data_IF_039067313230
#
_entry.id   IF_039067313230
#
_cell.length_a   1.000
_cell.length_b   1.000
_cell.length_c   1.000
_cell.angle_alpha   90.00
_cell.angle_beta   90.00
_cell.angle_gamma   90.00
#
_symmetry.space_group_name_H-M   'P 1'
#
loop_
_entity.id
_entity.type
_entity.pdbx_description
1 polymer ?
#
# COMPACT_ATOMS: atom_id res chain seq x y z
N UNK A 1 2.13 28.88 25.80
CA UNK A 1 1.27 29.11 25.26
C UNK A 1 1.23 27.78 24.15
N UNK A 2 0.32 26.31 24.40
CA UNK A 2 0.57 25.95 23.35
C UNK A 2 -0.14 25.93 22.17
N UNK A 3 0.39 26.24 21.33
CA UNK A 3 -0.20 26.73 19.97
C UNK A 3 -1.32 25.74 19.82
N UNK A 4 -2.74 25.88 19.25
CA UNK A 4 -3.61 24.81 19.24
C UNK A 4 -3.19 24.30 17.98
N UNK A 5 -3.31 23.21 17.98
CA UNK A 5 -2.90 22.38 16.57
C UNK A 5 -3.85 23.36 15.50
N UNK A 6 -3.57 23.64 14.35
CA UNK A 6 -4.07 24.07 13.25
C UNK A 6 -4.41 23.12 12.82
N UNK A 7 -5.84 22.82 12.52
CA UNK A 7 -6.90 21.41 12.12
C UNK A 7 -6.54 21.45 10.79
N UNK A 8 -5.46 20.05 10.75
CA UNK A 8 -5.63 19.49 9.54
C UNK A 8 -7.24 19.28 8.81
N UNK A 9 -6.98 19.53 7.17
CA UNK A 9 -8.50 18.82 6.91
C UNK A 9 -8.35 17.08 7.37
N UNK A 10 -9.67 16.20 7.32
CA UNK A 10 -10.16 15.33 7.57
C UNK A 10 -9.38 14.70 6.20
N UNK A 11 -8.45 13.13 6.25
CA UNK A 11 -7.90 12.44 5.24
C UNK A 11 -8.56 10.90 4.98
N UNK A 12 -8.83 11.09 3.91
CA UNK A 12 -9.10 9.55 3.67
C UNK A 12 -8.04 8.65 3.56
N UNK A 13 -7.64 7.62 4.52
CA UNK A 13 -6.42 6.80 4.66
C UNK A 13 -7.34 5.24 2.81
N UNK A 14 -6.38 5.00 2.08
CA UNK A 14 -6.53 4.01 1.01
C UNK A 14 -6.88 2.77 1.45
N UNK A 15 -7.66 1.84 1.50
CA UNK A 15 -8.01 0.47 1.80
C UNK A 15 -8.63 -0.34 0.63
N UNK A 16 -7.70 -1.58 0.08
CA UNK A 16 -8.85 -2.01 -0.64
C UNK A 16 -9.16 -3.42 0.04
N UNK A 17 -10.86 -2.99 -0.09
CA UNK A 17 -11.71 -4.24 0.10
C UNK A 17 -11.94 -5.42 -0.21
N UNK A 18 -11.22 -5.44 -1.53
CA UNK A 18 -10.70 -7.06 -2.47
C UNK A 18 -9.45 -6.62 -3.13
N UNK A 19 -9.06 -7.97 -2.44
CA UNK A 19 -7.66 -8.15 -3.87
C UNK A 19 -7.47 -9.55 -4.11
N UNK A 20 -6.69 -9.79 -4.86
CA UNK A 20 -6.88 -11.48 -5.44
C UNK A 20 -6.92 -12.07 -4.26
N UNK A 21 -5.82 -12.26 -3.20
CA UNK A 21 -5.70 -13.00 -1.92
C UNK A 21 -6.80 -12.68 -0.54
N UNK A 22 -7.40 -11.75 -1.01
CA UNK A 22 -8.39 -11.71 0.23
C UNK A 22 -9.55 -10.76 0.06
N UNK A 23 -10.83 -10.53 0.89
CA UNK A 23 -11.48 -9.24 0.61
C UNK A 23 -12.33 -9.13 2.03
N UNK A 24 -12.80 -8.35 2.30
CA UNK A 24 -13.48 -7.50 3.62
C UNK A 24 -14.61 -8.43 4.07
N UNK A 25 -15.21 -8.67 4.95
CA UNK A 25 -16.25 -8.84 5.94
C UNK A 25 -16.93 -8.37 6.78
N UNK A 26 -17.63 -8.06 7.28
CA UNK A 26 -18.36 -7.23 8.19
C UNK A 26 -18.95 -8.27 9.14
N UNK A 27 -18.86 -8.65 10.58
CA UNK A 27 -19.42 -9.65 11.23
C UNK A 27 -19.94 -8.59 12.03
N UNK A 28 -20.88 -9.02 12.93
CA UNK A 28 -21.93 -8.32 13.62
C UNK A 28 -20.91 -9.07 15.17
N UNK A 29 -20.81 -9.88 15.27
CA UNK A 29 -19.80 -10.23 16.40
C UNK A 29 -18.25 -9.07 16.72
N UNK A 30 -17.54 -9.36 15.60
CA UNK A 30 -15.86 -8.73 15.15
C UNK A 30 -15.83 -7.58 14.75
N UNK A 31 -16.86 -7.09 14.25
CA UNK A 31 -17.32 -5.95 13.23
C UNK A 31 -16.16 -6.47 11.42
N UNK A 32 -15.17 -5.91 11.26
CA UNK A 32 -14.63 -6.34 10.06
C UNK A 32 -13.71 -6.95 10.44
N UNK A 33 -13.55 -7.41 9.11
CA UNK A 33 -12.13 -8.84 9.00
C UNK A 33 -11.68 -9.23 7.52
N UNK A 34 -10.39 -9.46 7.34
CA UNK A 34 -10.09 -10.38 6.27
C UNK A 34 -10.91 -11.77 5.87
N UNK A 35 -11.01 -11.87 4.94
CA UNK A 35 -11.33 -13.56 4.36
C UNK A 35 -10.64 -13.74 3.08
N UNK A 36 -9.77 -14.55 3.02
CA UNK A 36 -8.98 -15.39 2.08
C UNK A 36 -9.60 -15.72 0.83
N UNK A 37 -9.44 -15.13 -0.42
CA UNK A 37 -9.81 -15.02 -2.06
C UNK A 37 -10.37 -16.40 -2.69
N UNK A 38 -8.99 -17.09 -2.55
CA UNK A 38 -8.42 -18.15 -3.30
C UNK A 38 -7.62 -19.04 -1.91
N UNK A 39 -6.87 -20.57 -2.39
CA UNK A 39 -6.71 -21.21 -1.34
C UNK A 39 -4.98 -20.99 -1.47
N UNK A 40 -4.39 -20.16 -0.29
CA UNK A 40 -2.77 -20.00 0.16
C UNK A 40 -2.33 -21.20 0.82
N UNK A 41 -1.42 -21.81 -0.06
CA UNK A 41 -0.58 -22.70 0.48
C UNK A 41 0.33 -22.22 1.83
N UNK A 42 0.95 -22.73 2.88
CA UNK A 42 1.90 -22.17 3.51
C UNK A 42 2.74 -21.46 3.10
N UNK A 43 3.35 -21.11 3.74
CA UNK A 43 4.52 -19.82 3.03
C UNK A 43 4.21 -19.06 2.05
N UNK A 44 3.00 -19.07 1.85
CA UNK A 44 2.30 -18.31 0.19
C UNK A 44 2.19 -16.66 0.73
N UNK A 45 2.76 -15.75 0.14
CA UNK A 45 2.79 -14.45 0.77
C UNK A 45 1.02 -14.24 0.22
N UNK A 46 0.38 -13.73 1.03
CA UNK A 46 -0.87 -12.53 1.56
C UNK A 46 -0.84 -11.17 0.76
N UNK A 47 -0.18 -10.41 1.50
CA UNK A 47 0.24 -9.37 1.52
C UNK A 47 1.14 -8.68 1.42
N UNK A 48 1.79 -8.06 0.52
CA UNK A 48 3.13 -7.18 0.10
C UNK A 48 2.79 -5.78 0.86
N UNK A 49 1.85 -5.45 0.50
CA UNK A 49 1.64 -3.65 0.86
C UNK A 49 0.74 -3.07 1.77
N UNK A 50 2.08 -2.83 2.89
CA UNK A 50 1.57 -2.21 4.04
C UNK A 50 1.38 -0.56 3.45
N UNK A 51 0.39 0.11 4.07
CA UNK A 51 0.32 1.87 4.48
C UNK A 51 0.67 1.55 5.56
N UNK A 52 1.78 2.07 5.85
CA UNK A 52 2.74 2.49 7.29
C UNK A 52 2.33 4.03 7.43
N UNK A 53 1.83 4.65 8.24
CA UNK A 53 1.15 5.94 8.60
C UNK A 53 1.57 5.99 10.22
N UNK A 54 2.09 7.07 10.80
CA UNK A 54 2.72 7.38 12.48
C UNK A 54 1.25 7.85 12.69
N UNK A 55 0.58 6.93 13.89
CA UNK A 55 -0.73 7.61 15.12
C UNK A 55 -0.29 9.32 15.52
N UNK A 56 0.73 9.61 15.62
CA UNK A 56 0.92 10.92 15.57
C UNK A 56 0.19 11.93 14.87
N UNK A 57 -0.08 11.39 13.48
CA UNK A 57 -0.50 12.27 12.73
C UNK A 57 -2.42 12.12 12.44
N UNK A 58 -2.99 10.98 13.18
CA UNK A 58 -4.14 11.09 13.20
C UNK A 58 -5.06 11.91 13.85
N UNK A 59 -6.04 12.87 12.45
CA UNK A 59 -6.65 13.85 13.71
C UNK A 59 -8.17 13.39 13.72
N UNK A 60 -8.55 13.78 14.18
CA UNK A 60 -10.84 13.81 14.15
C UNK A 60 -11.26 13.95 13.03
N UNK A 61 -11.73 13.00 12.43
CA UNK A 61 -12.26 12.75 11.08
C UNK A 61 -11.53 12.31 9.85
N UNK A 62 -10.71 11.68 10.48
CA UNK A 62 -10.02 11.20 9.11
C UNK A 62 -10.75 9.67 9.01
N UNK A 63 -10.30 8.64 7.99
CA UNK A 63 -11.20 7.39 7.61
C UNK A 63 -10.62 6.57 6.90
N UNK A 64 -11.00 5.36 6.85
CA UNK A 64 -10.67 4.34 5.59
C UNK A 64 -11.61 4.19 4.99
N UNK A 65 -11.27 4.70 3.29
CA UNK A 65 -12.03 4.36 2.21
C UNK A 65 -11.58 3.26 2.07
N UNK A 66 -12.95 2.49 1.85
CA UNK A 66 -12.89 0.98 1.78
C UNK A 66 -13.18 0.46 0.12
N UNK A 67 -12.20 0.70 -0.34
CA UNK A 67 -12.46 0.62 -2.05
C UNK A 67 -13.12 -0.92 -2.55
N UNK A 68 -13.92 -0.75 -2.92
CA UNK A 68 -14.40 -2.22 -3.74
C UNK A 68 -15.65 -2.73 -2.72
N UNK A 69 -15.69 -1.85 -1.80
CA UNK A 69 -16.70 -2.58 -0.46
C UNK A 69 -18.06 -3.39 -0.66
N UNK A 70 -18.71 -2.49 -2.33
CA UNK A 70 -19.66 -3.24 -2.83
C UNK A 70 -19.69 -4.53 -2.75
N UNK A 71 -18.18 -4.90 -4.05
CA UNK A 71 -17.85 -6.30 -4.08
C UNK A 71 -17.38 -7.27 -2.81
N UNK A 72 -17.19 -6.45 -2.05
CA UNK A 72 -16.55 -7.20 -0.46
C UNK A 72 -18.36 -7.46 -0.02
N UNK A 73 -18.97 -6.44 0.09
CA UNK A 73 -20.34 -7.01 0.66
C UNK A 73 -20.99 -7.88 -0.29
N UNK A 74 -20.76 -8.28 -1.20
CA UNK A 74 -21.26 -9.11 -2.33
C UNK A 74 -21.23 -10.90 -2.15
N UNK A 75 -19.16 -10.69 -2.10
CA UNK A 75 -18.41 -11.90 -1.73
C UNK A 75 -18.69 -12.31 -0.13
N UNK A 76 -18.79 -11.53 0.89
CA UNK A 76 -19.11 -11.78 2.18
C UNK A 76 -20.59 -12.06 2.95
N UNK A 77 -21.30 -11.64 1.73
CA UNK A 77 -22.67 -11.81 2.06
C UNK A 77 -22.96 -10.86 3.22
N UNK A 78 -22.22 -10.01 3.78
CA UNK A 78 -22.26 -8.82 5.11
C UNK A 78 -22.17 -7.61 4.48
N UNK A 79 -22.67 -6.56 4.65
CA UNK A 79 -23.07 -5.19 4.75
C UNK A 79 -21.35 -5.06 4.67
N UNK A 80 -20.18 -4.36 4.07
CA UNK A 80 -19.17 -4.13 4.10
C UNK A 80 -19.36 -2.66 3.68
N UNK A 81 -18.96 -1.26 4.87
CA UNK A 81 -19.30 -0.26 4.87
C UNK A 81 -18.29 0.59 4.12
N UNK A 82 -18.83 1.29 3.48
CA UNK A 82 -17.69 2.25 2.10
C UNK A 82 -16.23 2.91 3.03
N UNK A 83 -16.98 3.65 4.36
CA UNK A 83 -15.64 4.21 5.19
C UNK A 83 -15.78 3.18 6.45
N UNK A 84 -14.80 3.79 7.17
CA UNK A 84 -14.44 3.36 9.06
C UNK A 84 -14.19 4.42 9.07
N UNK A 85 -14.28 5.03 10.46
CA UNK A 85 -14.05 6.20 10.79
C UNK A 85 -12.27 5.44 11.83
N UNK A 86 -11.73 6.36 11.55
CA UNK A 86 -10.08 6.12 11.83
C UNK A 86 -9.67 7.31 13.42
N UNK A 87 -9.90 6.68 14.68
CA UNK A 87 -9.92 7.65 15.84
C UNK A 87 -9.02 7.04 16.50
N UNK A 88 -8.55 8.32 17.31
CA UNK A 88 -7.51 7.84 18.40
C UNK A 88 -7.72 6.44 19.37
N UNK A 89 -9.23 6.54 19.62
CA UNK A 89 -9.41 5.47 20.40
C UNK A 89 -9.41 4.04 19.63
N UNK A 90 -9.95 3.66 18.53
CA UNK A 90 -9.74 2.97 17.63
C UNK A 90 -8.61 2.39 17.77
N UNK A 91 -7.46 3.69 17.30
CA UNK A 91 -6.08 3.04 17.26
C UNK A 91 -5.64 2.39 18.09
N UNK A 92 -5.97 3.05 19.32
CA UNK A 92 -5.22 2.36 21.11
C UNK A 92 -5.75 0.93 21.04
N UNK A 93 -7.18 0.80 20.87
CA UNK A 93 -7.82 -0.31 20.99
C UNK A 93 -8.00 -1.42 20.06
N UNK A 94 -7.26 -1.04 18.99
CA UNK A 94 -7.83 -2.27 18.34
C UNK A 94 -6.89 -2.27 16.45
N UNK A 95 -6.12 -1.48 16.24
CA UNK A 95 -5.29 -1.03 14.81
C UNK A 95 -4.18 -0.41 14.99
N UNK A 96 -3.47 -0.34 15.92
CA UNK A 96 -1.96 0.33 16.42
C UNK A 96 -0.96 -0.55 16.46
N UNK A 97 -0.32 -0.63 15.95
CA UNK A 97 1.20 -1.24 15.99
C UNK A 97 2.23 -0.68 16.14
N UNK A 98 3.09 -1.16 17.85
CA UNK A 98 4.04 -0.58 18.59
C UNK A 98 5.37 -0.86 17.30
N UNK A 99 5.87 0.29 17.06
CA UNK A 99 7.30 -0.53 16.00
C UNK A 99 8.53 0.70 17.22
N UNK A 100 9.72 0.07 17.29
CA UNK A 100 10.80 0.03 18.05
C UNK A 100 11.77 0.67 16.93
N UNK A 101 12.07 2.26 16.94
CA UNK A 101 13.67 2.42 15.96
C UNK A 101 14.62 2.26 16.68
N UNK A 102 15.59 1.34 16.72
CA UNK A 102 16.55 1.67 17.18
C UNK A 102 17.75 2.76 17.36
N UNK A 103 17.47 3.55 17.07
CA UNK A 103 18.35 5.14 17.09
C UNK A 103 18.24 5.45 18.38
N UNK A 104 19.11 4.89 19.01
CA UNK A 104 19.96 5.81 20.18
C UNK A 104 21.43 6.05 20.06
N UNK A 105 22.34 6.63 19.97
CA UNK A 105 22.93 7.12 20.49
C UNK A 105 24.19 7.17 21.67
N UNK A 106 23.44 7.54 22.41
CA UNK A 106 23.66 7.54 24.14
C UNK A 106 23.40 6.15 24.43
N UNK A 107 22.74 5.25 24.16
CA UNK A 107 22.73 3.54 24.65
C UNK A 107 21.70 3.91 25.61
N UNK A 108 21.45 4.93 26.40
CA UNK A 108 20.41 5.19 27.52
C UNK A 108 18.90 4.84 27.46
N UNK A 109 18.64 3.98 26.28
CA UNK A 109 16.90 3.09 25.85
C UNK A 109 17.34 2.08 24.59
N UNK A 110 16.07 1.52 24.85
CA UNK A 110 16.23 0.52 23.61
C UNK A 110 16.20 0.78 22.41
N UNK A 111 15.84 2.25 22.20
CA UNK A 111 15.37 2.61 20.81
C UNK A 111 14.27 3.36 21.65
N UNK A 112 13.44 3.69 20.53
CA UNK A 112 11.88 4.78 20.47
C UNK A 112 11.11 4.13 20.39
N UNK A 113 10.15 4.19 20.94
CA UNK A 113 8.82 3.26 20.89
C UNK A 113 7.73 4.29 19.83
N UNK A 114 7.53 4.23 18.79
CA UNK A 114 6.42 3.91 17.90
C UNK A 114 5.00 3.42 17.39
N UNK A 115 3.99 4.10 17.06
CA UNK A 115 2.91 3.50 17.01
C UNK A 115 2.22 3.84 15.58
N UNK A 116 2.33 2.74 14.72
CA UNK A 116 2.17 2.68 13.17
C UNK A 116 0.67 2.23 13.05
N UNK A 117 0.01 2.75 11.81
CA UNK A 117 -1.20 1.81 11.60
C UNK A 117 -0.58 1.41 10.32
N UNK A 118 -0.79 0.02 10.29
CA UNK A 118 -0.17 -0.80 8.83
C UNK A 118 -1.86 -1.44 8.34
N UNK A 119 -1.98 -0.99 7.06
CA UNK A 119 -2.91 -1.54 6.48
C UNK A 119 -2.75 -2.62 5.09
N UNK A 120 -3.75 -3.65 4.77
CA UNK A 120 -4.24 -3.93 5.56
C UNK A 120 -4.51 -5.12 6.97
N UNK A 121 -3.26 -5.13 7.41
CA UNK A 121 -3.48 -6.24 8.72
C UNK A 121 -4.33 -5.43 9.81
N UNK A 122 -3.95 -4.41 10.15
CA UNK A 122 -5.16 -3.77 10.77
C UNK A 122 -6.56 -3.83 11.13
N UNK A 123 -7.01 -4.65 10.37
CA UNK A 123 -8.27 -4.97 10.17
C UNK A 123 -8.52 -6.45 10.18
N UNK A 124 -7.49 -7.55 10.39
CA UNK A 124 -7.32 -8.78 10.59
C UNK A 124 -7.86 -8.65 12.16
N UNK A 125 -8.56 -10.11 12.12
CA UNK A 125 -8.66 -10.96 13.59
C UNK A 125 -7.58 -11.10 14.36
N UNK A 126 -8.01 -11.58 15.94
CA UNK A 126 -6.99 -12.43 16.31
C UNK A 126 -7.65 -13.91 16.43
N UNK A 127 -6.53 -14.35 16.17
CA UNK A 127 -6.20 -15.91 16.78
C UNK A 127 -5.45 -16.29 17.70
N UNK A 128 -5.81 -17.01 18.33
CA UNK A 128 -4.26 -17.67 19.25
C UNK A 128 -4.11 -19.35 18.68
N UNK A 129 -4.41 -19.62 17.01
CA UNK A 129 -3.97 -20.27 16.54
C UNK A 129 -3.86 -19.88 14.69
N UNK A 130 -3.76 -19.07 14.54
CA UNK A 130 -3.72 -17.94 13.64
C UNK A 130 -2.92 -18.33 12.17
N UNK A 131 -3.99 -17.46 11.00
CA UNK A 131 -3.54 -17.75 9.45
C UNK A 131 -2.50 -17.67 8.73
N UNK A 132 -1.89 -16.05 9.74
CA UNK A 132 -1.49 -15.53 9.19
C UNK A 132 0.10 -15.57 9.96
N UNK A 133 1.34 -15.58 9.82
CA UNK A 133 2.62 -15.23 10.00
C UNK A 133 2.94 -13.97 9.57
N UNK A 134 3.54 -13.08 10.14
CA UNK A 134 3.72 -11.52 9.82
C UNK A 134 5.54 -11.79 10.28
N UNK A 135 6.29 -11.91 9.29
CA UNK A 135 8.34 -11.72 9.47
C UNK A 135 8.21 -10.28 9.08
N UNK A 136 8.08 -9.10 9.79
CA UNK A 136 8.38 -8.04 9.44
C UNK A 136 7.67 -6.82 10.30
N UNK A 137 8.22 -7.08 11.52
CA UNK A 137 8.03 -5.71 12.69
C UNK A 137 9.43 -5.11 13.06
N UNK A 138 10.29 -5.81 11.88
CA UNK A 138 11.97 -5.42 11.77
C UNK A 138 11.97 -4.98 10.33
N UNK A 139 11.29 -5.14 9.51
CA UNK A 139 11.49 -4.24 8.27
C UNK A 139 10.49 -3.46 7.85
N UNK A 140 10.47 -2.57 6.96
CA UNK A 140 9.69 -1.82 6.55
C UNK A 140 8.75 -2.29 5.32
N UNK A 141 8.43 -3.66 5.10
CA UNK A 141 8.07 -4.71 4.31
C UNK A 141 6.54 -5.19 4.35
N UNK A 142 6.20 -5.06 5.55
CA UNK A 142 4.48 -5.76 6.20
C UNK A 142 4.07 -6.75 5.49
N UNK A 143 4.96 -8.19 5.23
CA UNK A 143 4.31 -8.39 4.76
C UNK A 143 3.66 -9.87 5.80
N UNK A 144 2.35 -9.98 4.90
CA UNK A 144 1.83 -11.34 5.54
C UNK A 144 1.91 -12.41 4.78
N UNK A 145 2.43 -13.76 5.52
CA UNK A 145 2.53 -15.07 4.97
C UNK A 145 1.57 -15.80 5.59
N UNK A 146 1.41 -16.72 4.78
CA UNK A 146 0.14 -18.04 5.25
C UNK A 146 1.19 -19.12 5.88
N UNK A 147 0.27 -19.43 7.71
CA UNK A 147 1.29 -19.54 9.10
C UNK A 147 0.81 -21.64 8.06
N UNK A 148 0.02 -21.89 7.66
CA UNK A 148 -0.60 -23.12 7.61
C UNK A 148 -1.33 -23.26 5.83
N UNK A 149 -1.96 -23.75 5.36
CA UNK A 149 -2.54 -23.82 4.24
C UNK A 149 -3.90 -23.39 4.67
N UNK A 150 -4.19 -22.19 3.70
CA UNK A 150 -5.12 -21.73 3.67
C UNK A 150 -6.51 -21.75 3.12
N UNK A 151 -7.68 -22.13 2.93
CA UNK A 151 -8.89 -22.55 1.92
C UNK A 151 -9.20 -21.33 2.02
N UNK A 152 -10.14 -20.97 0.88
CA UNK A 152 -10.77 -19.90 0.18
C UNK A 152 -11.91 -19.70 1.29
N UNK A 153 -12.00 -18.70 1.37
CA UNK A 153 -13.57 -18.12 2.53
C UNK A 153 -12.71 -18.51 4.36
N UNK A 154 -11.57 -18.93 4.20
CA UNK A 154 -11.06 -18.49 5.75
C UNK A 154 -10.73 -17.39 6.52
N UNK A 155 -11.02 -17.00 7.49
CA UNK A 155 -10.37 -15.63 7.72
C UNK A 155 -8.93 -15.33 8.12
N UNK A 156 -8.70 -14.61 7.52
CA UNK A 156 -7.10 -14.34 7.72
C UNK A 156 -7.02 -13.65 8.99
N UNK A 157 -6.63 -13.93 10.11
CA UNK A 157 -5.85 -13.88 11.59
C UNK A 157 -4.35 -14.28 11.79
N UNK A 158 -4.31 -13.41 13.24
CA UNK A 158 -2.73 -12.93 13.43
C UNK A 158 -2.88 -13.36 15.04
N UNK A 159 -2.27 -13.67 15.51
CA UNK A 159 -1.49 -13.68 16.86
C UNK A 159 -1.11 -12.30 17.58
N UNK A 160 -2.42 -11.01 18.06
CA UNK A 160 -1.91 -10.03 18.86
C UNK A 160 -1.10 -10.11 19.77
N UNK A 161 -0.55 -11.20 20.90
CA UNK A 161 0.48 -11.42 21.46
C UNK A 161 1.56 -11.19 21.02
N UNK A 162 1.77 -11.68 19.70
CA UNK A 162 3.35 -11.06 19.13
C UNK A 162 3.68 -9.76 19.01
N UNK A 163 2.90 -8.59 19.03
CA UNK A 163 2.88 -7.46 18.64
C UNK A 163 2.26 -6.79 19.75
N UNK A 164 1.45 -6.52 20.88
CA UNK A 164 1.22 -6.19 22.16
C UNK A 164 1.93 -6.55 23.57
N UNK A 165 2.68 -5.96 23.97
CA UNK A 165 3.46 -6.19 25.47
C UNK A 165 2.61 -6.10 26.73
N UNK A 166 2.28 -4.94 27.09
CA UNK A 166 1.52 -4.53 28.11
C UNK A 166 0.22 -3.25 27.88
N UNK A 167 0.20 -2.35 26.18
CA UNK A 167 -0.87 -2.19 25.88
C UNK A 167 -1.08 -2.31 24.63
N UNK A 168 -2.67 -2.07 24.43
CA UNK A 168 -3.07 -2.41 23.24
C UNK A 168 -4.79 -3.21 23.16
N UNK A 169 -5.07 -4.14 22.25
CA UNK A 169 -6.58 -4.10 22.08
C UNK A 169 -6.74 -5.02 23.24
N UNK A 170 -6.65 -4.93 24.43
CA UNK A 170 -7.32 -6.00 25.14
C UNK A 170 -8.52 -6.25 25.56
N UNK A 171 -8.94 -7.88 25.32
CA UNK A 171 -10.15 -8.18 25.87
C UNK A 171 -9.84 -9.08 27.08
N UNK A 172 -11.23 -9.12 27.96
CA UNK A 172 -10.99 -10.40 28.82
C UNK A 172 -11.72 -11.48 28.43
N UNK A 173 -12.46 -11.65 26.97
CA UNK A 173 -12.88 -12.97 26.86
C UNK A 173 -12.45 -13.10 25.49
N UNK A 174 -11.99 -13.80 24.80
CA UNK A 174 -11.20 -14.17 23.05
C UNK A 174 -12.24 -15.13 22.81
N UNK A 175 -12.79 -14.82 21.40
CA UNK A 175 -13.59 -14.86 20.81
C UNK A 175 -13.11 -15.91 19.42
N UNK A 176 -12.08 -16.64 19.57
CA UNK A 176 -10.91 -16.78 18.04
C UNK A 176 -11.89 -18.45 17.93
N UNK A 177 -11.94 -19.03 19.05
CA UNK A 177 -12.85 -20.51 18.87
C UNK A 177 -11.43 -21.08 18.82
N UNK A 178 -10.33 -20.80 18.51
CA UNK A 178 -9.29 -21.94 18.58
C UNK A 178 -9.55 -22.92 19.56
N UNK A 179 -8.91 -24.44 19.39
CA UNK A 179 -8.40 -25.46 20.55
C UNK A 179 -7.75 -24.98 21.54
N UNK A 180 -6.31 -23.90 21.14
CA UNK A 180 -5.61 -23.81 21.91
C UNK A 180 -6.09 -22.09 21.98
N UNK A 181 -7.10 -22.19 22.65
CA UNK A 181 -7.19 -20.44 23.10
C UNK A 181 -7.11 -20.06 24.60
N UNK A 182 -6.43 -18.75 24.61
CA UNK A 182 -5.74 -19.03 26.01
C UNK A 182 -6.97 -17.87 26.47
N UNK A 183 -7.95 -17.72 26.17
CA UNK A 183 -9.45 -17.31 27.05
C UNK A 183 -9.63 -15.96 26.79
N UNK A 184 -8.43 -14.89 27.27
CA UNK A 184 -8.41 -13.92 26.98
C UNK A 184 -6.92 -13.27 26.12
N UNK A 185 -7.09 -11.62 25.34
CA UNK A 185 -5.70 -11.64 25.34
C UNK A 185 -5.42 -9.83 26.36
N UNK A 186 -4.70 -10.01 27.19
CA UNK A 186 -4.30 -9.16 28.01
C UNK A 186 -2.48 -8.44 27.48
N UNK A 187 -2.01 -8.89 26.41
CA UNK A 187 -0.73 -8.46 25.96
C UNK A 187 0.45 -9.95 26.44
N UNK A 188 1.57 -9.58 25.76
CA UNK A 188 2.59 -10.50 26.06
C UNK A 188 3.03 -10.54 27.72
N UNK A 189 2.87 -9.65 28.22
CA UNK A 189 3.47 -9.26 29.57
C UNK A 189 2.77 -10.61 30.82
N UNK A 190 1.00 -10.54 29.99
CA UNK A 190 0.35 -11.27 30.82
C UNK A 190 0.57 -13.03 30.85
N UNK A 191 0.99 -13.32 29.88
CA UNK A 191 1.58 -14.71 29.41
C UNK A 191 2.37 -15.83 30.30
N UNK A 192 1.90 -16.70 30.94
CA UNK A 192 2.99 -17.76 31.58
C UNK A 192 4.42 -17.33 30.53
N UNK A 193 5.60 -17.77 31.90
CA UNK A 193 6.56 -18.28 31.46
C UNK A 193 6.91 -19.24 30.02
N UNK A 194 6.13 -20.24 30.78
CA UNK A 194 6.15 -21.57 29.07
C UNK A 194 5.42 -20.84 27.36
N UNK A 195 4.66 -20.21 27.73
CA UNK A 195 4.24 -19.53 26.51
C UNK A 195 5.26 -18.00 25.80
N UNK A 196 5.55 -17.42 26.79
CA UNK A 196 6.75 -16.55 26.68
C UNK A 196 7.93 -17.24 25.72
N UNK A 197 8.07 -18.17 26.34
CA UNK A 197 9.55 -18.79 25.56
C UNK A 197 9.17 -19.40 24.27
N UNK A 198 8.00 -19.91 24.38
CA UNK A 198 7.29 -20.62 22.49
C UNK A 198 7.37 -18.88 21.96
N UNK A 199 6.84 -17.91 22.30
CA UNK A 199 6.34 -16.92 21.40
C UNK A 199 7.43 -15.96 21.22
N UNK A 200 8.15 -15.44 22.33
CA UNK A 200 9.08 -14.57 22.12
C UNK A 200 10.30 -14.75 20.73
N UNK A 201 10.34 -15.82 20.58
CA UNK A 201 11.47 -15.77 19.24
C UNK A 201 10.61 -14.89 17.65
N UNK A 202 9.37 -15.47 17.92
CA UNK A 202 8.42 -14.40 16.99
C UNK A 202 7.70 -13.63 17.33
N UNK A 203 8.48 -12.72 18.50
CA UNK A 203 7.24 -11.57 18.80
C UNK A 203 8.26 -10.65 18.12
N UNK A 204 7.05 -8.98 17.93
CA UNK A 204 8.12 -7.86 17.10
C UNK A 204 9.43 -7.31 18.19
N UNK A 205 10.26 -6.87 17.34
CA UNK A 205 11.46 -5.80 18.27
C UNK A 205 10.78 -5.36 19.33
N UNK A 206 9.25 -4.86 19.30
CA UNK A 206 8.93 -3.89 19.92
C UNK A 206 8.70 -4.75 21.75
N UNK A 207 8.02 -6.07 21.35
CA UNK A 207 7.36 -6.82 22.33
C UNK A 207 8.83 -7.28 22.93
N UNK A 208 9.92 -7.85 21.94
CA UNK A 208 11.14 -8.31 22.14
C UNK A 208 11.59 -7.33 23.19
N UNK A 209 11.69 -5.94 22.57
CA UNK A 209 12.52 -5.03 23.74
C UNK A 209 11.82 -4.68 25.00
N UNK A 210 10.53 -4.90 25.08
CA UNK A 210 10.15 -4.43 26.75
C UNK A 210 10.07 -5.74 27.21
N UNK A 211 9.75 -6.82 26.91
CA UNK A 211 10.28 -8.37 27.44
C UNK A 211 11.87 -8.27 28.40
N UNK A 212 12.46 -8.12 27.38
CA UNK A 212 14.15 -7.63 27.96
C UNK A 212 14.48 -6.37 28.81
N UNK A 213 13.42 -5.32 28.65
CA UNK A 213 13.42 -4.26 29.67
C UNK A 213 12.86 -4.52 30.74
N UNK A 214 12.02 -5.24 31.04
CA UNK A 214 10.98 -5.98 32.39
C UNK A 214 12.03 -7.38 32.74
N UNK A 215 12.75 -7.94 32.43
CA UNK A 215 14.08 -8.54 32.68
C UNK A 215 14.74 -8.05 33.35
N UNK A 216 14.94 -6.65 33.42
CA UNK A 216 16.32 -5.57 33.57
C UNK A 216 17.33 -6.28 32.84
N UNK A 217 17.65 -6.90 31.60
CA UNK A 217 18.51 -6.92 30.72
C UNK A 217 18.83 -6.00 29.85
N UNK A 218 18.03 -5.07 29.49
CA UNK A 218 18.28 -3.66 28.88
C UNK A 218 17.65 -2.67 29.28
N UNK A 219 17.43 -1.60 28.73
CA UNK A 219 16.78 -0.29 29.25
C UNK A 219 15.64 0.01 28.68
N UNK A 220 14.14 0.24 29.35
CA UNK A 220 13.56 0.40 28.70
C UNK A 220 13.03 1.04 27.48
N UNK A 221 12.63 1.09 25.83
CA UNK A 221 12.09 1.97 25.04
C UNK A 221 11.99 3.22 25.86
N UNK A 222 12.53 4.37 25.22
CA UNK A 222 11.63 5.46 24.93
C UNK A 222 10.16 5.47 24.05
N UNK A 223 9.11 6.05 25.34
CA UNK A 223 7.86 6.66 24.48
C UNK A 223 8.31 7.31 23.29
N UNK A 224 7.76 7.77 22.00
CA UNK A 224 7.78 8.59 20.90
C UNK A 224 7.52 9.86 21.76
N UNK A 225 7.96 10.86 21.68
CA UNK A 225 7.20 12.39 21.66
C UNK A 225 6.64 12.94 20.82
N UNK A 226 5.24 13.10 20.53
CA UNK A 226 4.10 13.24 19.43
C UNK A 226 5.06 14.45 18.87
N UNK A 227 5.73 14.54 17.65
CA UNK A 227 6.38 15.53 16.70
C UNK A 227 5.03 16.27 15.95
N UNK A 228 4.72 16.84 15.92
CA UNK A 228 3.63 17.41 15.08
C UNK A 228 4.97 18.36 14.18
N UNK A 229 4.50 17.61 13.06
CA UNK A 229 5.35 18.13 11.87
C UNK A 229 4.29 19.05 11.28
N UNK A 230 5.17 20.43 10.94
CA UNK A 230 4.24 22.24 11.24
C UNK A 230 3.59 21.59 9.60
N UNK A 231 2.18 20.86 8.90
CA UNK A 231 1.76 20.87 7.72
C UNK A 231 1.32 21.91 7.49
N UNK A 232 1.82 22.58 5.60
CA UNK A 232 1.40 23.41 5.13
C UNK A 232 -0.40 23.81 4.81
N UNK A 233 -0.56 24.67 5.45
CA UNK A 233 -2.14 25.56 5.48
C UNK A 233 -2.29 24.94 3.90
N UNK A 234 -3.31 24.20 3.78
CA UNK A 234 -4.34 23.69 3.04
C UNK A 234 -5.93 24.26 2.60
N UNK A 235 -5.91 24.89 1.78
CA UNK A 235 -7.38 24.76 2.32
C UNK A 235 -8.57 23.86 2.23
N UNK A 236 -9.36 24.21 2.91
CA UNK A 236 -10.54 23.40 3.65
C UNK A 236 -11.28 22.03 2.64
N UNK A 237 -11.42 22.49 1.94
CA UNK A 237 -12.33 22.28 -0.05
C UNK A 237 -11.85 20.87 -0.59
N UNK A 238 -10.36 20.79 0.09
CA UNK A 238 -9.71 19.82 -1.51
C UNK A 238 -9.24 18.69 -0.40
N UNK A 239 -10.30 17.24 -0.90
CA UNK A 239 -9.98 15.87 -0.16
C UNK A 239 -8.54 15.84 -0.21
N UNK A 240 -7.54 14.90 0.82
CA UNK A 240 -6.50 14.27 0.90
C UNK A 240 -6.92 12.94 0.79
N UNK A 241 -5.70 12.16 0.00
CA UNK A 241 -5.70 11.16 0.28
C UNK A 241 -4.53 10.32 0.60
N UNK A 242 -4.51 9.59 1.72
CA UNK A 242 -3.23 8.68 1.78
C UNK A 242 -3.64 7.69 1.22
N UNK A 243 -1.95 7.38 0.46
CA UNK A 243 -1.62 6.24 -0.45
C UNK A 243 -0.44 5.86 -0.37
N UNK A 244 -0.32 4.18 -0.55
CA UNK A 244 1.23 3.79 -0.21
C UNK A 244 1.93 4.39 -1.61
N UNK A 245 3.08 5.21 -0.71
CA UNK A 245 4.31 5.14 -2.03
C UNK A 245 4.56 3.69 -2.79
N UNK A 246 5.19 4.00 -3.71
CA UNK A 246 6.07 2.33 -4.71
C UNK A 246 6.62 2.16 -3.73
N UNK A 247 7.58 2.40 -2.89
CA UNK A 247 8.51 1.59 -1.92
C UNK A 247 8.05 0.82 -1.23
N UNK A 248 6.71 0.85 -0.84
CA UNK A 248 5.46 0.12 0.05
C UNK A 248 5.11 -1.09 -0.68
N UNK A 249 5.17 -1.32 -1.80
CA UNK A 249 4.83 -2.10 -3.17
C UNK A 249 6.00 -2.94 -3.39
N UNK A 250 7.13 -3.54 -2.91
CA UNK A 250 8.21 -3.52 -2.98
C UNK A 250 8.79 -3.36 -4.93
N UNK A 251 8.17 -1.96 -5.23
CA UNK A 251 8.34 -1.82 -6.59
C UNK A 251 10.38 -0.99 -6.94
N UNK A 252 10.46 -1.38 -7.92
CA UNK A 252 11.70 -1.06 -8.25
C UNK A 252 11.92 0.98 -8.49
N UNK A 253 11.45 1.34 -7.93
CA UNK A 253 11.14 2.58 -7.84
C UNK A 253 11.41 3.60 -6.71
N UNK A 254 12.00 4.86 -6.96
CA UNK A 254 11.82 5.61 -6.07
C UNK A 254 10.70 7.07 -6.62
N UNK A 255 10.54 7.83 -5.46
CA UNK A 255 9.92 9.03 -5.64
C UNK A 255 9.90 9.86 -5.32
N UNK A 256 10.89 11.01 -6.16
CA UNK A 256 11.69 12.51 -6.02
C UNK A 256 11.31 13.80 -7.07
N UNK A 257 11.53 14.63 -7.11
CA UNK A 257 11.57 16.17 -7.66
C UNK A 257 12.41 15.88 -8.15
N UNK A 258 12.74 16.62 -9.63
CA UNK A 258 13.49 16.33 -10.95
C UNK A 258 13.68 17.92 -10.31
N UNK A 259 14.78 18.74 -11.27
CA UNK A 259 15.74 19.73 -11.32
C UNK A 259 14.61 21.19 -11.59
N UNK A 260 13.11 20.61 -11.91
CA UNK A 260 12.06 21.89 -12.24
C UNK A 260 10.98 21.64 -10.87
N UNK A 261 11.46 20.44 -9.83
CA UNK A 261 10.64 20.93 -8.78
C UNK A 261 9.48 19.91 -8.89
N UNK A 262 9.50 19.00 -10.21
CA UNK A 262 8.18 18.33 -10.45
C UNK A 262 8.66 16.87 -9.98
N UNK A 263 7.46 16.09 -9.41
CA UNK A 263 7.60 14.95 -8.65
C UNK A 263 7.20 13.91 -10.02
N UNK A 264 8.33 13.11 -9.97
CA UNK A 264 8.79 12.17 -10.84
C UNK A 264 8.98 10.64 -10.49
N UNK A 265 8.82 9.58 -11.23
CA UNK A 265 9.41 8.20 -10.55
C UNK A 265 10.52 7.90 -11.31
N UNK A 266 11.82 7.29 -10.92
CA UNK A 266 12.98 7.03 -10.91
C UNK A 266 13.04 5.50 -10.69
N UNK A 267 13.53 4.50 -11.57
CA UNK A 267 14.44 2.92 -11.09
C UNK A 267 15.11 3.16 -10.24
N UNK A 268 14.78 2.62 -9.34
CA UNK A 268 15.44 2.48 -7.86
C UNK A 268 16.59 1.16 -7.83
N UNK A 269 16.79 0.69 -9.05
CA UNK A 269 17.74 -0.38 -9.62
C UNK A 269 17.53 -0.58 -11.10
N UNK A 270 18.90 -1.43 -11.82
CA UNK A 270 18.81 -1.38 -13.32
C UNK A 270 17.76 -2.76 -13.43
N UNK A 271 16.72 -2.15 -14.45
CA UNK A 271 15.96 -3.29 -14.62
C UNK A 271 16.31 -4.00 -16.14
N UNK A 272 16.54 -5.16 -16.19
CA UNK A 272 16.61 -5.86 -18.06
C UNK A 272 14.84 -5.83 -18.69
N UNK A 273 15.23 -5.69 -19.84
CA UNK A 273 14.27 -5.71 -20.95
C UNK A 273 13.04 -7.16 -20.35
N UNK A 274 11.89 -6.36 -20.36
CA UNK A 274 10.77 -7.62 -20.21
C UNK A 274 10.80 -7.78 -18.41
N UNK A 275 11.73 -7.45 -17.86
CA UNK A 275 11.80 -7.35 -16.10
C UNK A 275 10.10 -6.34 -15.72
N UNK A 276 9.54 -6.91 -14.53
CA UNK A 276 8.29 -6.10 -14.05
C UNK A 276 9.04 -4.98 -13.45
N UNK A 277 8.64 -3.70 -13.74
CA UNK A 277 9.55 -3.07 -12.66
C UNK A 277 8.47 -2.40 -11.24
N UNK A 278 7.26 -2.59 -11.75
CA UNK A 278 6.38 -2.16 -10.44
C UNK A 278 4.99 -2.63 -10.56
N UNK A 279 3.88 -3.02 -9.97
CA UNK A 279 2.92 -3.38 -9.97
C UNK A 279 2.01 -1.80 -9.48
N UNK A 280 0.75 -1.92 -9.71
CA UNK A 280 -0.13 -0.89 -9.37
C UNK A 280 -1.23 -0.85 -9.45
N UNK A 281 -2.21 -0.22 -8.60
CA UNK A 281 -3.80 -0.51 -8.56
C UNK A 281 -4.54 0.68 -9.67
N UNK A 282 -5.48 0.38 -10.50
CA UNK A 282 -6.61 0.45 -11.46
C UNK A 282 -7.82 1.11 -10.27
N UNK A 283 -8.44 2.22 -10.14
CA UNK A 283 -9.64 1.75 -9.95
C UNK A 283 -10.57 3.49 -9.80
N UNK A 284 -11.82 3.34 -10.08
CA UNK A 284 -12.38 4.76 -9.76
C UNK A 284 -12.00 6.15 -9.30
N UNK A 285 -11.87 7.13 -9.61
CA UNK A 285 -11.39 8.32 -8.86
C UNK A 285 -12.19 8.62 -7.49
N UNK A 286 -11.40 8.12 -6.29
CA UNK A 286 -12.25 8.31 -5.20
C UNK A 286 -13.54 9.12 -4.38
N UNK A 287 -13.74 10.30 -5.04
CA UNK A 287 -14.41 11.33 -4.84
C UNK A 287 -14.89 12.05 -6.34
N UNK A 288 -15.72 11.33 -6.90
CA UNK A 288 -16.52 11.43 -8.08
C UNK A 288 -16.16 11.94 -8.97
N UNK A 289 -15.01 12.01 -9.73
CA UNK A 289 -14.46 12.27 -10.89
C UNK A 289 -13.74 13.53 -10.79
N UNK A 290 -14.57 14.43 -10.35
CA UNK A 290 -14.61 15.83 -10.13
C UNK A 290 -13.52 16.74 -9.35
N UNK A 291 -13.39 16.13 -8.08
CA UNK A 291 -13.01 16.41 -7.37
C UNK A 291 -11.14 16.53 -7.14
N UNK A 292 -10.72 17.44 -7.30
CA UNK A 292 -8.89 17.64 -6.84
C UNK A 292 -8.48 16.63 -5.70
N UNK A 293 -7.27 16.15 -5.51
CA UNK A 293 -6.93 15.48 -4.41
C UNK A 293 -5.79 16.35 -3.99
N UNK A 294 -5.45 16.01 -2.86
CA UNK A 294 -4.05 15.88 -2.10
C UNK A 294 -3.72 14.57 -1.91
N UNK A 295 -2.67 13.72 -2.65
CA UNK A 295 -2.01 12.86 -2.85
C UNK A 295 -0.84 12.91 -1.14
N UNK A 296 -0.72 12.00 -0.16
CA UNK A 296 -0.08 12.52 0.82
C UNK A 296 0.76 11.14 0.95
N UNK A 297 2.05 11.51 0.87
CA UNK A 297 3.06 10.03 1.35
C UNK A 297 2.83 9.72 2.62
N UNK A 298 3.05 8.46 3.16
CA UNK A 298 2.48 7.87 4.28
C UNK A 298 3.24 7.34 4.81
N UNK A 299 5.03 6.82 4.50
CA UNK A 299 5.79 7.16 5.00
C UNK A 299 7.38 7.22 4.37
N UNK A 300 8.40 7.58 4.82
CA UNK A 300 10.09 7.30 3.79
C UNK A 300 10.34 6.32 4.12
N UNK A 301 10.59 5.02 3.31
CA UNK A 301 11.34 4.01 3.33
C UNK A 301 12.90 3.40 2.76
N UNK A 302 13.03 4.89 1.46
CA UNK A 302 14.21 4.77 1.10
C UNK A 302 14.76 6.20 1.32
N UNK A 303 16.17 6.72 1.34
CA UNK A 303 17.07 7.88 1.66
C UNK A 303 15.99 9.00 0.81
N UNK A 304 15.53 8.10 -0.59
CA UNK A 304 15.39 9.05 -1.52
C UNK A 304 13.81 8.96 -1.89
N UNK A 305 13.26 8.59 -1.43
CA UNK A 305 11.79 8.92 -1.27
C UNK A 305 11.60 10.34 -0.78
N UNK A 306 10.16 10.31 -0.96
CA UNK A 306 9.81 11.65 -0.54
C UNK A 306 9.17 11.40 1.26
N UNK A 307 9.83 12.67 1.82
CA UNK A 307 9.45 12.70 3.07
C UNK A 307 7.74 12.42 3.62
N UNK A 308 7.83 11.88 4.37
CA UNK A 308 6.56 11.63 4.92
C UNK A 308 5.53 12.90 5.39
N UNK A 309 4.35 12.92 4.80
CA UNK A 309 3.15 14.17 4.75
C UNK A 309 3.55 14.96 3.50
N UNK A 310 4.52 14.32 2.55
CA UNK A 310 4.47 14.97 1.48
C UNK A 310 3.07 15.28 0.79
N UNK A 311 2.57 16.28 0.61
CA UNK A 311 1.47 16.66 -0.28
C UNK A 311 1.48 16.88 -2.10
N UNK A 312 1.06 16.21 -2.53
CA UNK A 312 1.11 16.18 -3.85
C UNK A 312 -0.35 16.17 -4.74
N UNK A 313 -0.72 17.93 -5.10
CA UNK A 313 -1.83 18.35 -5.53
C UNK A 313 -2.07 17.38 -6.84
N UNK A 314 -3.12 16.80 -7.48
CA UNK A 314 -3.71 15.87 -8.84
C UNK A 314 -4.99 16.50 -9.19
N UNK A 315 -5.42 17.04 -10.09
CA UNK A 315 -6.88 17.25 -10.89
C UNK A 315 -7.09 16.08 -11.92
N UNK A 316 -8.14 15.80 -11.75
CA UNK A 316 -8.59 14.57 -12.03
C UNK A 316 -8.54 14.56 -13.95
N UNK A 317 -8.71 16.03 -14.12
CA UNK A 317 -8.88 17.00 -15.74
C UNK A 317 -7.76 16.55 -16.33
N UNK A 318 -6.62 16.65 -15.71
CA UNK A 318 -5.28 16.60 -15.85
C UNK A 318 -4.38 15.22 -15.96
N UNK A 319 -4.69 13.93 -15.36
CA UNK A 319 -3.92 13.07 -14.89
C UNK A 319 -4.72 11.86 -14.80
N UNK A 320 -6.61 11.87 -15.16
CA UNK A 320 -6.69 10.59 -15.04
C UNK A 320 -7.22 10.81 -16.43
N UNK A 321 -7.54 9.14 -17.20
CA UNK A 321 -8.09 8.69 -18.24
C UNK A 321 -9.80 8.81 -18.03
N UNK A 322 -10.35 8.93 -18.83
CA UNK A 322 -12.08 8.71 -18.79
C UNK A 322 -11.98 7.50 -19.21
N UNK A 323 -12.08 6.49 -18.88
CA UNK A 323 -11.94 5.24 -19.35
C UNK A 323 -12.85 3.92 -18.82
N UNK A 324 -14.18 4.42 -17.90
CA UNK A 324 -15.02 3.14 -17.40
C UNK A 324 -16.11 3.01 -18.38
N UNK A 325 -16.22 1.92 -18.26
CA UNK A 325 -17.86 1.72 -19.41
C UNK A 325 -19.02 2.31 -18.67
N UNK A 326 -19.08 3.00 -17.43
CA UNK A 326 -19.60 4.02 -16.69
C UNK A 326 -18.88 4.97 -16.44
N UNK A 327 -18.43 5.95 -17.41
CA UNK A 327 -17.86 7.25 -17.83
C UNK A 327 -17.12 7.90 -16.84
N UNK A 328 -16.79 6.99 -15.54
CA UNK A 328 -15.79 7.75 -14.39
C UNK A 328 -14.64 8.02 -14.71
N UNK A 329 -13.85 8.40 -14.45
CA UNK A 329 -12.22 9.07 -14.48
C UNK A 329 -11.72 7.71 -13.45
N UNK A 330 -10.60 6.87 -13.71
CA UNK A 330 -9.69 6.04 -13.02
C UNK A 330 -8.37 6.93 -12.34
N UNK A 331 -8.06 6.35 -11.53
CA UNK A 331 -7.32 6.89 -10.40
C UNK A 331 -6.17 5.15 -10.69
N UNK A 332 -4.62 5.75 -10.50
CA UNK A 332 -3.75 4.69 -10.56
C UNK A 332 -2.64 4.86 -9.51
N UNK A 333 -2.94 5.42 -8.12
CA UNK A 333 -2.19 5.85 -7.58
C UNK A 333 -0.96 6.51 -7.57
N UNK A 334 0.78 6.15 -7.20
CA UNK A 334 1.67 6.49 -7.67
C UNK A 334 1.80 6.81 -8.93
N UNK A 335 1.59 6.07 -9.63
CA UNK A 335 1.33 5.89 -11.58
C UNK A 335 1.14 7.25 -12.13
N UNK A 336 0.53 7.95 -11.33
CA UNK A 336 -0.11 9.63 -11.53
C UNK A 336 1.28 10.15 -11.90
N UNK A 337 2.37 9.78 -11.08
CA UNK A 337 3.91 10.57 -11.70
C UNK A 337 4.67 10.09 -12.87
N UNK A 338 3.94 9.38 -13.43
CA UNK A 338 4.76 9.10 -14.84
C UNK A 338 4.20 10.16 -15.53
N UNK A 339 5.68 10.43 -16.21
CA UNK A 339 5.75 11.08 -17.63
C UNK A 339 5.75 10.46 -18.80
N UNK A 340 5.28 11.28 -20.00
CA UNK A 340 5.24 10.76 -21.04
C UNK A 340 6.49 11.36 -21.58
N UNK A 341 6.52 9.95 -22.61
CA UNK A 341 7.77 10.17 -23.61
C UNK A 341 7.53 8.71 -25.02
N UNK A 342 7.80 9.75 -26.28
CA UNK A 342 7.48 8.88 -27.35
C UNK A 342 8.47 7.87 -27.13
N UNK A 343 9.55 8.06 -27.10
CA UNK A 343 10.61 6.75 -26.52
C UNK A 343 11.09 6.38 -25.29
N UNK A 344 9.27 5.60 -24.47
CA UNK A 344 9.45 5.62 -23.27
C UNK A 344 10.54 4.27 -22.70
N UNK A 345 10.23 3.94 -21.47
CA UNK A 345 11.35 2.72 -21.23
C UNK A 345 10.16 1.63 -19.82
N UNK A 346 8.93 2.21 -20.17
CA UNK A 346 7.66 1.18 -19.71
C UNK A 346 6.74 1.01 -20.67
N UNK A 347 5.61 -0.35 -20.50
CA UNK A 347 4.69 -0.61 -21.49
C UNK A 347 3.65 -1.52 -19.74
N UNK A 348 2.73 -1.13 -20.06
CA UNK A 348 1.59 -2.13 -19.53
C UNK A 348 1.16 -2.97 -20.22
N UNK A 349 1.00 -4.09 -19.38
CA UNK A 349 0.18 -5.56 -19.69
C UNK A 349 -0.99 -5.39 -19.46
N UNK A 350 -1.68 -5.28 -20.43
CA UNK A 350 -3.12 -5.93 -20.17
C UNK A 350 -3.89 -7.26 -20.56
N UNK A 351 -2.75 -8.33 -20.78
CA UNK A 351 -2.67 -9.42 -21.58
C UNK A 351 -3.03 -10.45 -20.37
N UNK A 352 -3.24 -10.11 -19.09
CA UNK A 352 -3.59 -11.09 -18.25
C UNK A 352 -4.55 -10.86 -16.90
N UNK A 353 -5.23 -9.72 -17.28
CA UNK A 353 -6.20 -9.43 -16.03
C UNK A 353 -7.18 -10.28 -16.19
N UNK A 354 -7.22 -11.40 -15.10
CA UNK A 354 -8.56 -11.61 -14.89
C UNK A 354 -9.11 -10.16 -14.82
N UNK A 355 -10.57 -10.28 -14.98
CA UNK A 355 -11.10 -9.13 -15.90
C UNK A 355 -11.72 -8.45 -14.07
N UNK A 356 -11.74 -9.43 -12.80
CA UNK A 356 -11.66 -8.82 -11.42
C UNK A 356 -11.10 -7.76 -10.68
N UNK A 357 -9.99 -8.08 -11.41
CA UNK A 357 -8.74 -7.35 -10.28
C UNK A 357 -8.30 -6.50 -10.87
N UNK A 358 -8.36 -5.36 -10.63
CA UNK A 358 -7.64 -3.69 -10.47
C UNK A 358 -6.32 -3.53 -10.94
N UNK A 359 -5.43 -4.58 -10.69
CA UNK A 359 -4.29 -4.88 -10.98
C UNK A 359 -3.66 -4.72 -11.94
N UNK A 360 -2.62 -3.64 -11.86
CA UNK A 360 -1.53 -3.68 -13.60
C UNK A 360 -0.34 -3.75 -13.36
N UNK A 361 0.35 -4.05 -13.93
CA UNK A 361 2.00 -4.15 -14.24
C UNK A 361 2.63 -3.64 -15.31
N UNK A 362 3.68 -3.00 -14.64
CA UNK A 362 4.73 -2.24 -15.55
C UNK A 362 5.44 -2.80 -15.80
N UNK A 363 6.27 -3.07 -17.11
CA UNK A 363 7.17 -3.48 -17.89
C UNK A 363 8.35 -2.54 -18.56
N UNK A 364 9.67 -3.17 -18.03
CA UNK A 364 10.42 -2.45 -18.65
C UNK A 364 10.73 -3.06 -20.22
N UNK A 365 10.66 -1.97 -21.30
CA UNK A 365 10.49 -2.16 -22.63
C UNK A 365 11.71 -1.95 -23.47
N UNK A 366 13.08 -1.76 -22.58
CA UNK A 366 14.34 -1.81 -22.85
C UNK A 366 14.95 -1.94 -21.82
N UNK A 367 16.27 -1.81 -21.30
CA UNK A 367 17.33 -1.89 -20.55
C UNK A 367 17.17 -0.33 -19.53
N UNK A 368 17.32 -0.47 -18.44
CA UNK A 368 16.25 1.07 -17.43
C UNK A 368 17.76 0.77 -16.66
N UNK A 369 18.43 2.12 -16.44
CA UNK A 369 19.30 1.95 -15.29
C UNK A 369 18.83 2.64 -14.14
N UNK A 370 19.74 2.06 -13.19
CA UNK A 370 19.64 2.71 -11.27
C UNK A 370 19.74 4.59 -11.67
N UNK A 371 18.32 4.67 -11.05
CA UNK A 371 18.23 6.31 -11.12
C UNK A 371 17.68 6.97 -12.11
N UNK A 372 17.48 6.72 -13.70
CA UNK A 372 16.69 6.89 -14.76
C UNK A 372 15.40 7.37 -14.73
N UNK A 373 14.69 8.39 -15.03
CA UNK A 373 13.48 8.61 -14.41
C UNK A 373 12.53 7.40 -15.71
N UNK A 374 11.66 6.81 -15.15
CA UNK A 374 10.82 6.25 -16.04
C UNK A 374 9.21 7.30 -16.31
N UNK A 375 8.92 6.37 -17.59
CA UNK A 375 8.53 7.24 -18.83
C UNK A 375 7.35 6.39 -19.32
N UNK A 376 6.26 6.53 -20.08
CA UNK A 376 5.38 6.01 -20.50
C UNK A 376 5.11 6.47 -21.99
N UNK A 377 4.25 5.90 -22.62
CA UNK A 377 4.00 6.70 -23.66
C UNK A 377 2.16 6.33 -23.54
N UNK A 378 1.61 7.84 -23.56
CA UNK A 378 0.60 7.95 -23.05
C UNK A 378 -0.49 7.95 -24.17
N UNK A 379 -0.04 7.56 -25.74
CA UNK A 379 -0.79 7.72 -27.06
C UNK A 379 -0.86 6.06 -26.75
N UNK A 380 0.18 5.22 -26.38
CA UNK A 380 -0.25 3.56 -26.15
C UNK A 380 -1.33 3.10 -24.85
N UNK A 381 -1.22 4.11 -24.39
CA UNK A 381 -2.22 3.69 -22.72
C UNK A 381 -3.60 4.15 -23.58
N UNK A 382 -3.93 5.51 -23.85
CA UNK A 382 -5.07 6.13 -23.95
C UNK A 382 -5.88 5.94 -25.44
N UNK A 383 -7.41 5.46 -25.20
CA UNK A 383 -7.74 5.59 -26.69
C UNK A 383 -7.75 7.37 -27.04
N UNK A 384 -8.47 7.49 -26.15
CA UNK A 384 -8.74 9.11 -26.83
C UNK A 384 -8.63 9.75 -25.66
N UNK A 385 -7.37 11.27 -25.49
CA UNK A 385 -7.43 12.27 -24.12
C UNK A 385 -8.13 13.39 -25.02
N UNK A 386 -8.51 13.70 -25.95
CA UNK A 386 -8.98 15.06 -26.76
C UNK A 386 -9.81 15.81 -25.42
N UNK A 387 -10.20 15.29 -24.51
CA UNK A 387 -11.25 16.04 -23.45
C UNK A 387 -10.52 16.51 -22.05
N UNK A 388 -9.07 15.79 -21.81
CA UNK A 388 -8.36 16.03 -21.00
C UNK A 388 -7.65 17.36 -21.39
N UNK A 389 -7.76 18.25 -19.65
CA UNK A 389 -7.14 19.48 -19.72
C UNK A 389 -5.38 19.69 -20.14
N UNK A 390 -4.97 18.20 -19.75
CA UNK A 390 -3.20 18.28 -20.08
C UNK A 390 -2.97 19.17 -21.53
N UNK A 391 -1.90 18.95 -21.59
CA UNK A 391 -1.21 20.09 -22.85
C UNK A 391 -1.06 19.10 -24.42
N UNK A 392 -1.87 19.35 -25.19
CA UNK A 392 -1.57 18.32 -26.11
C UNK A 392 -0.84 18.45 -26.91
N UNK A 393 -0.24 19.23 -27.11
CA UNK A 393 1.65 19.19 -27.50
C UNK A 393 2.16 18.39 -26.87
N UNK A 394 3.38 17.72 -27.37
CA UNK A 394 4.22 16.28 -26.77
C UNK A 394 5.46 17.55 -26.74
N UNK A 395 6.13 17.68 -25.57
CA UNK A 395 7.57 18.29 -25.62
C UNK A 395 8.30 17.45 -24.75
N UNK A 396 8.30 15.63 -25.40
CA UNK A 396 9.35 15.08 -24.19
C UNK A 396 10.70 14.70 -25.02
N UNK A 397 11.30 15.31 -26.51
CA UNK A 397 12.36 15.65 -26.83
C UNK A 397 12.84 14.07 -27.67
N UNK A 398 12.21 13.08 -27.46
CA UNK A 398 12.39 12.26 -28.31
C UNK A 398 12.53 12.59 -30.09
N UNK A 399 13.69 11.54 -30.29
CA UNK A 399 13.79 11.73 -31.91
C UNK A 399 12.61 11.32 -32.51
N UNK A 400 11.90 10.69 -31.96
CA UNK A 400 10.93 9.93 -32.42
C UNK A 400 9.21 10.33 -32.38
N UNK A 401 9.60 11.59 -31.64
CA UNK A 401 8.39 12.57 -30.91
C UNK A 401 7.22 12.92 -31.80
N UNK A 402 6.09 11.96 -31.63
CA UNK A 402 4.55 12.48 -32.67
C UNK A 402 4.03 13.80 -32.57
N UNK A 403 4.62 14.96 -31.49
CA UNK A 403 4.05 15.80 -31.48
C UNK A 403 3.04 16.09 -30.75
N UNK A 404 1.97 14.97 -30.01
CA UNK A 404 0.65 14.91 -29.80
C UNK A 404 0.86 13.70 -28.27
N UNK A 405 0.04 14.26 -27.59
CA UNK A 405 0.02 13.43 -26.42
C UNK A 405 -1.80 13.34 -26.15
N UNK A 406 -3.02 13.09 -27.20
CA UNK A 406 -3.88 12.83 -27.18
C UNK A 406 -4.67 11.43 -27.52
N UNK A 407 -4.03 10.56 -27.38
CA UNK A 407 -4.26 9.20 -27.08
C UNK A 407 -4.27 8.88 -28.64
N UNK A 408 -4.40 7.26 -28.76
CA UNK A 408 -4.03 6.45 -29.71
C UNK A 408 -4.83 6.42 -31.27
N UNK A 409 -6.39 7.32 -30.47
CA UNK A 409 -7.38 7.70 -31.95
C UNK A 409 -6.70 8.45 -32.85
N UNK A 410 -5.41 9.13 -32.38
CA UNK A 410 -5.16 10.55 -33.22
C UNK A 410 -3.91 10.34 -33.31
N UNK A 411 -2.69 9.64 -33.14
CA UNK A 411 -2.39 8.34 -34.25
C UNK A 411 -1.88 8.31 -35.41
N UNK A 412 -1.82 8.52 -36.43
CA UNK A 412 -1.80 8.31 -38.27
C UNK A 412 -0.34 7.10 -38.32
N UNK A 413 -0.98 6.82 -38.91
CA UNK A 413 0.01 4.96 -39.96
C UNK A 413 1.03 4.90 -40.01
N UNK A 414 2.40 6.05 -38.98
CA UNK A 414 3.54 5.89 -39.00
C UNK A 414 4.01 4.70 -37.60
N UNK A 415 3.32 4.38 -36.73
CA UNK A 415 3.52 3.97 -35.55
C UNK A 415 3.42 2.84 -35.65
N UNK A 416 4.96 2.34 -35.76
CA UNK A 416 5.51 0.56 -35.50
C UNK A 416 6.70 0.21 -34.33
N UNK A 417 6.46 1.29 -33.57
CA UNK A 417 7.62 1.00 -32.79
C UNK A 417 6.98 0.49 -31.01
N UNK A 418 5.65 0.95 -30.32
CA UNK A 418 5.57 0.53 -29.76
C UNK A 418 4.90 -0.94 -29.61
N UNK A 419 4.17 -0.81 -31.02
CA UNK A 419 3.00 -2.08 -31.20
C UNK A 419 4.94 -3.39 -31.28
N UNK A 420 5.66 -2.82 -31.85
CA UNK A 420 7.10 -4.36 -31.73
C UNK A 420 7.50 -4.27 -30.49
N UNK A 421 7.79 -3.41 -29.41
CA UNK A 421 7.90 -4.44 -28.23
C UNK A 421 6.68 -4.98 -27.21
N UNK A 422 5.88 -4.56 -27.85
CA UNK A 422 4.09 -5.55 -27.08
C UNK A 422 4.11 -6.29 -28.19
N UNK A 423 4.70 -6.77 -29.37
CA UNK A 423 4.49 -8.25 -29.98
C UNK A 423 5.73 -8.89 -29.50
N UNK A 424 6.96 -8.03 -29.26
CA UNK A 424 8.28 -9.19 -28.59
C UNK A 424 7.71 -9.20 -27.15
N UNK A 425 7.60 -8.77 -26.05
CA UNK A 425 6.83 -8.87 -24.77
C UNK A 425 6.41 -9.87 -24.91
N UNK A 426 5.20 -9.80 -25.94
CA UNK A 426 4.22 -11.01 -25.80
C UNK A 426 4.99 -12.68 -26.48
N UNK A 427 5.41 -12.09 -27.37
CA UNK A 427 6.28 -13.11 -28.09
C UNK A 427 7.55 -14.14 -27.08
N UNK A 428 8.15 -13.14 -26.60
CA UNK A 428 8.97 -13.66 -25.70
C UNK A 428 8.37 -14.77 -24.84
N UNK A 429 7.83 -14.30 -23.75
CA UNK A 429 6.84 -14.73 -23.29
C UNK A 429 6.31 -16.60 -23.30
N UNK A 430 5.73 -16.34 -25.16
CA UNK A 430 5.12 -17.81 -25.40
C UNK A 430 5.99 -18.15 -25.24
N UNK A 431 7.71 -18.70 -25.97
CA UNK A 431 8.76 -19.28 -26.19
C UNK A 431 9.86 -20.15 -24.64
N UNK A 432 8.79 -19.27 -23.84
CA UNK A 432 9.51 -19.33 -22.37
C UNK A 432 8.19 -20.27 -21.78
N UNK A 433 6.91 -20.89 -22.50
CA UNK A 433 5.86 -21.67 -21.77
C UNK A 433 6.07 -22.77 -22.61
N UNK A 434 6.48 -22.69 -23.56
CA UNK A 434 6.30 -24.07 -24.94
C UNK A 434 7.58 -24.97 -24.58
N UNK A 435 8.51 -24.57 -23.73
CA UNK A 435 9.90 -25.14 -23.59
C UNK A 435 9.10 -26.17 -21.74
N UNK A 436 8.50 -26.15 -21.47
CA UNK A 436 7.69 -26.70 -20.41
C UNK A 436 6.59 -27.52 -20.23
N UNK A 437 6.37 -27.69 -21.65
CA UNK A 437 5.39 -28.70 -21.74
C UNK A 437 5.68 -29.81 -22.95
N UNK A 438 7.30 -29.87 -23.30
CA UNK A 438 7.79 -30.18 -23.97
C UNK A 438 9.09 -31.36 -23.22
N UNK A 439 9.06 -31.49 -21.66
CA UNK A 439 10.22 -32.80 -20.62
C UNK A 439 8.71 -33.37 -20.42
#
# INVERSE_FOLDING_TARGET
>A
TMIAPSARPPQAIYFPAVTWDYYLKNDAEYGVGLVARRNIQKGGLIFNDSIEFMFADVVEGDYFLLQGHHKASKLSGTKVPATIPVTREMLLRTHGVPAITREDPTGKTAGVLSWRLEVPGCLMNHSCSPTVDDDSHDACKGEGYASRDIKKGEELTYNYLLQYYDSGPFFEKCLCNASTCRGSMMGFKALSDADKEILIPKASAAVQAMHRADAGKEPPPKEELIVVHHRLHVSSDTKRLVFPGPSHALAIVDMKQDDKGNYALYASKDCAFGERVYEFWRGDWPFGGSVPIHMVSSSKLSDQDLREGTVIPFAPAECAAKKSRSGHYQFSGFDLLLEHSCSPNLTYNDLHEYEDDNWQNAYAVRAIKAGEKLTIDFNSVFWDRSDSQAADECNCGAANCVGTRKGFKVCCSVWHISFRAWTEITLARFTKRCEITAL
#
